data_IF_210771781392
#
_entry.id   IF_210771781392
#
_cell.length_a   1.000
_cell.length_b   1.000
_cell.length_c   1.000
_cell.angle_alpha   90.00
_cell.angle_beta   90.00
_cell.angle_gamma   90.00
#
_symmetry.space_group_name_H-M   'P 1'
#
loop_
_entity.id
_entity.type
_entity.pdbx_description
1 polymer ?
#
# COMPACT_ATOMS: atom_id res chain seq x y z
N UNK A 1 -7.44 -2.51 18.49
CA UNK A 1 -6.11 -2.75 18.81
C UNK A 1 -5.31 -3.09 17.45
N UNK A 2 -5.64 -4.06 17.05
CA UNK A 2 -4.57 -3.85 15.21
C UNK A 2 -4.68 -2.86 14.02
N UNK A 3 -6.67 -2.69 14.61
CA UNK A 3 -6.76 -1.69 13.33
C UNK A 3 -6.42 -0.20 13.62
N UNK A 4 -6.55 0.40 14.93
CA UNK A 4 -5.98 1.04 15.22
C UNK A 4 -4.50 2.09 14.93
N UNK A 5 -3.67 0.93 15.18
CA UNK A 5 -2.40 0.88 14.87
C UNK A 5 -2.06 1.18 13.22
N UNK A 6 -3.01 0.37 12.31
CA UNK A 6 -2.58 0.81 11.25
C UNK A 6 -3.35 2.05 10.56
N UNK A 7 -4.41 2.24 11.26
CA UNK A 7 -5.51 3.70 11.42
C UNK A 7 -4.06 4.83 11.35
N UNK A 8 -3.31 4.96 12.50
CA UNK A 8 -2.46 5.90 13.04
C UNK A 8 -1.30 5.79 12.45
N UNK A 9 -0.59 5.09 11.61
CA UNK A 9 0.32 4.68 10.76
C UNK A 9 0.45 4.79 9.23
N UNK A 10 -0.69 4.79 8.42
CA UNK A 10 -1.47 5.02 7.30
C UNK A 10 -2.82 5.75 6.99
N UNK A 11 -3.20 5.94 8.10
CA UNK A 11 -4.65 7.25 7.28
C UNK A 11 -4.21 8.50 8.32
N UNK A 12 -3.28 8.84 8.70
CA UNK A 12 -2.97 9.71 9.49
C UNK A 12 -2.76 10.96 8.36
N UNK A 13 -3.26 11.87 8.30
CA UNK A 13 -2.61 13.21 6.99
C UNK A 13 -1.46 13.37 6.80
N UNK A 14 -0.36 13.25 7.39
CA UNK A 14 0.83 13.35 7.49
C UNK A 14 1.51 11.93 7.03
N UNK A 15 0.93 10.89 7.00
CA UNK A 15 1.34 9.58 7.21
C UNK A 15 1.20 9.50 5.53
N UNK A 16 1.34 9.77 4.61
CA UNK A 16 0.94 9.95 2.80
C UNK A 16 0.71 8.76 2.47
N UNK A 17 -0.26 7.73 2.94
CA UNK A 17 -0.79 6.52 2.67
C UNK A 17 0.67 5.51 1.97
N UNK A 18 1.59 5.33 2.72
CA UNK A 18 2.77 4.42 2.63
C UNK A 18 2.33 2.98 2.22
N UNK A 19 2.61 2.42 1.26
CA UNK A 19 2.91 1.41 0.86
C UNK A 19 3.54 0.04 1.81
N UNK A 20 2.92 -1.39 1.57
CA UNK A 20 3.03 -2.01 2.79
C UNK A 20 4.56 -2.20 3.44
N UNK A 21 5.24 -1.68 2.76
CA UNK A 21 7.17 -2.16 3.40
C UNK A 21 7.24 -1.01 4.33
N UNK A 22 6.96 0.22 3.62
CA UNK A 22 7.13 1.37 4.44
C UNK A 22 6.29 1.42 6.00
N UNK A 23 5.28 1.20 5.62
CA UNK A 23 3.92 1.04 7.00
C UNK A 23 4.38 -0.09 7.80
N UNK A 24 5.07 -1.32 6.49
CA UNK A 24 5.73 -2.61 8.15
C UNK A 24 7.17 -2.47 8.44
N UNK A 25 8.07 -1.53 7.79
CA UNK A 25 8.71 -0.65 8.84
C UNK A 25 8.82 -0.12 9.97
N UNK A 26 7.61 0.80 9.77
CA UNK A 26 7.81 1.91 10.61
C UNK A 26 7.00 1.24 12.15
N UNK A 27 6.38 0.12 12.04
CA UNK A 27 5.86 -0.69 13.04
C UNK A 27 6.68 -1.63 13.93
N UNK A 28 6.95 -2.24 12.85
CA UNK A 28 7.41 -3.67 13.42
C UNK A 28 8.66 -3.27 14.66
N UNK A 29 9.18 -2.23 14.89
CA UNK A 29 10.39 -1.74 15.88
C UNK A 29 9.56 -1.83 17.24
N UNK A 30 8.30 -1.36 17.33
CA UNK A 30 7.04 -0.71 18.33
C UNK A 30 5.82 -2.05 18.85
N UNK A 31 5.57 -2.64 17.67
CA UNK A 31 4.27 -3.71 17.78
C UNK A 31 4.58 -4.69 17.02
N UNK A 32 4.18 -6.28 17.61
CA UNK A 32 4.41 -7.24 16.52
C UNK A 32 2.99 -8.19 16.77
N UNK A 33 2.88 -8.86 16.00
CA UNK A 33 2.11 -9.40 15.87
C UNK A 33 1.40 -10.99 15.07
N UNK A 34 1.05 -12.29 14.65
CA UNK A 34 1.27 -13.04 13.89
C UNK A 34 0.80 -12.46 12.58
N UNK A 35 0.89 -13.28 11.64
CA UNK A 35 0.39 -12.63 10.51
C UNK A 35 0.64 -10.94 10.25
N UNK A 36 1.45 -10.03 10.79
CA UNK A 36 1.70 -8.62 10.79
C UNK A 36 1.24 -8.04 9.50
N UNK A 37 2.52 -8.79 8.16
CA UNK A 37 2.80 -8.10 7.22
C UNK A 37 1.37 -8.80 6.15
N UNK A 38 0.94 -9.87 6.24
CA UNK A 38 -0.43 -9.96 5.59
C UNK A 38 -1.84 -9.35 5.89
N UNK A 39 -1.61 -9.11 7.26
CA UNK A 39 -2.69 -7.83 7.68
C UNK A 39 -2.36 -6.67 7.43
N UNK A 40 -1.26 -6.18 7.25
CA UNK A 40 -1.01 -4.60 6.63
C UNK A 40 -1.35 -4.46 5.26
N UNK A 41 -0.46 -5.87 4.13
CA UNK A 41 -1.12 -5.58 3.24
C UNK A 41 -2.47 -5.88 2.74
N UNK A 42 -3.38 -6.34 3.38
CA UNK A 42 -5.01 -6.63 3.05
C UNK A 42 -5.55 -5.55 3.70
N UNK A 43 -5.01 -4.28 4.81
CA UNK A 43 -5.38 -3.06 5.52
C UNK A 43 -5.19 -2.14 3.81
N UNK A 44 -3.63 -2.27 3.52
CA UNK A 44 -3.86 -1.45 2.34
C UNK A 44 -4.57 -1.39 1.25
N UNK A 45 -4.58 -2.32 1.05
CA UNK A 45 -5.31 -3.25 -0.37
C UNK A 45 -7.13 -2.65 -0.45
N UNK A 46 -7.57 -2.50 0.82
CA UNK A 46 -8.85 -2.12 0.97
C UNK A 46 -8.93 -0.50 1.03
N UNK A 47 -7.64 0.31 1.64
CA UNK A 47 -7.49 1.57 1.13
C UNK A 47 -8.04 2.20 -0.34
N UNK A 48 -9.12 2.88 -0.13
CA UNK A 48 -9.51 3.40 -2.13
C UNK A 48 -8.66 4.22 -2.13
N UNK A 49 -8.29 5.27 -1.65
CA UNK A 49 -6.90 6.44 -1.69
C UNK A 49 -5.39 5.41 -2.73
N UNK A 50 -5.33 4.47 -2.21
CA UNK A 50 -4.35 3.38 -2.37
C UNK A 50 -4.55 3.11 -3.24
N UNK A 51 -5.64 2.29 -4.01
CA UNK A 51 -6.36 1.64 -4.82
C UNK A 51 -6.00 2.45 -5.89
N UNK A 52 -6.56 3.87 -5.83
CA UNK A 52 -6.85 4.87 -6.56
C UNK A 52 -5.59 5.61 -7.60
N UNK A 53 -4.34 5.39 -6.68
CA UNK A 53 -3.06 6.12 -6.92
C UNK A 53 -1.96 5.21 -7.25
N UNK A 54 -2.09 3.64 -6.86
CA UNK A 54 -1.20 2.48 -7.13
C UNK A 54 -1.79 1.94 -8.37
N UNK A 55 -2.61 2.40 -9.23
CA UNK A 55 -3.30 1.75 -10.67
C UNK A 55 -1.91 1.08 -11.06
N UNK A 56 -1.62 0.51 -10.94
CA UNK A 56 -0.68 -0.57 -12.39
C UNK A 56 -0.37 0.17 -13.22
N UNK A 57 0.74 0.88 -13.67
CA UNK A 57 0.97 1.68 -14.88
C UNK A 57 1.33 0.58 -15.90
N UNK A 58 0.53 -0.31 -16.19
CA UNK A 58 0.42 -1.07 -16.95
C UNK A 58 0.97 -0.45 -18.52
N UNK A 59 1.75 -0.55 -19.08
CA UNK A 59 2.46 0.08 -20.02
C UNK A 59 1.52 -0.15 -21.27
N UNK A 60 0.73 0.55 -21.53
CA UNK A 60 -0.20 0.16 -22.91
C UNK A 60 1.51 -0.65 -24.12
N UNK A 61 0.57 -1.81 -24.32
CA UNK A 61 1.57 -1.92 -25.47
C UNK A 61 1.46 -1.47 -26.41
N UNK A 62 2.75 -0.89 -26.88
CA UNK A 62 3.13 0.37 -28.06
C UNK A 62 2.23 -0.55 -29.41
N UNK A 63 1.59 0.04 -29.90
CA UNK A 63 1.48 -0.82 -31.47
C UNK A 63 2.77 -0.08 -32.46
N UNK A 64 3.37 -1.29 -32.28
CA UNK A 64 3.99 -1.38 -34.01
C UNK A 64 3.70 -0.94 -35.16
N UNK A 65 3.33 0.19 -35.45
CA UNK A 65 2.69 0.03 -37.06
C UNK A 65 4.27 -0.21 -37.46
N UNK A 66 3.87 -1.15 -38.63
CA UNK A 66 4.84 -1.78 -39.47
C UNK A 66 4.72 -0.82 -40.94
N UNK A 67 5.76 0.08 -41.03
CA UNK A 67 5.64 0.87 -42.35
C UNK A 67 4.83 0.61 -43.85
N UNK A 68 4.00 1.60 -44.47
CA UNK A 68 3.68 0.40 -45.66
C UNK A 68 5.15 0.31 -46.99
#
# INVERSE_FOLDING_TARGET
MIPDILLAYHDHPFSGHFGVNRTYNKIKDKFYWFNMLNTIKQYIRSCTQCVQFNVRRQKKPGLLQKEP
#
